data_IF_757330535529
#
_entry.id   IF_757330535529
#
_cell.length_a   1.000
_cell.length_b   1.000
_cell.length_c   1.000
_cell.angle_alpha   90.00
_cell.angle_beta   90.00
_cell.angle_gamma   90.00
#
_symmetry.space_group_name_H-M   'P 1'
#
loop_
_entity.id
_entity.type
_entity.pdbx_description
1 polymer ?
#
# COMPACT_ATOMS: atom_id res chain seq x y z
N UNK A 1 21.88 -10.27 31.36
CA UNK A 1 21.23 -10.56 30.14
C UNK A 1 21.59 -10.10 28.67
N UNK A 2 21.93 -10.97 27.82
CA UNK A 2 22.17 -10.26 26.49
C UNK A 2 21.27 -10.26 25.58
N UNK A 3 20.97 -9.50 24.99
CA UNK A 3 20.22 -8.39 24.02
C UNK A 3 19.99 -9.68 22.96
N UNK A 4 18.97 -10.17 22.42
CA UNK A 4 18.82 -11.76 21.16
C UNK A 4 17.84 -10.74 20.54
N UNK A 5 17.44 -10.92 18.94
CA UNK A 5 16.45 -10.57 17.86
C UNK A 5 15.49 -10.58 18.08
N UNK A 6 15.06 -11.71 19.41
CA UNK A 6 13.88 -12.34 19.48
C UNK A 6 13.13 -11.51 20.37
N UNK A 7 14.00 -10.69 21.29
CA UNK A 7 13.41 -9.54 22.15
C UNK A 7 13.01 -8.09 21.22
N UNK A 8 13.18 -7.94 20.24
CA UNK A 8 12.87 -6.97 18.94
C UNK A 8 11.24 -7.04 19.10
N UNK A 9 10.38 -6.28 19.45
CA UNK A 9 9.22 -5.57 18.94
C UNK A 9 9.30 -5.63 17.23
N UNK A 10 8.28 -6.41 16.47
CA UNK A 10 8.08 -6.41 15.17
C UNK A 10 6.33 -6.25 15.13
N UNK A 11 6.43 -5.24 13.84
CA UNK A 11 4.99 -5.02 13.30
C UNK A 11 4.98 -5.23 12.07
N UNK A 12 4.17 -6.06 11.18
CA UNK A 12 4.64 -6.04 9.70
C UNK A 12 2.93 -5.55 9.73
N UNK A 13 3.00 -4.54 8.65
CA UNK A 13 2.02 -3.55 8.64
C UNK A 13 1.65 -3.47 6.83
N UNK A 14 0.33 -3.85 6.52
CA UNK A 14 0.04 -3.15 5.15
C UNK A 14 0.75 -1.85 4.85
N UNK A 15 1.44 -1.11 3.86
CA UNK A 15 1.57 0.11 3.86
C UNK A 15 0.59 0.94 3.21
N UNK A 16 -0.52 0.40 2.15
CA UNK A 16 -1.27 1.14 1.92
C UNK A 16 -2.95 1.65 2.85
N UNK A 17 -2.89 0.67 3.58
CA UNK A 17 -3.85 1.12 4.52
C UNK A 17 -3.69 0.67 5.73
N UNK A 18 -2.61 0.44 6.23
CA UNK A 18 -2.22 0.89 7.92
C UNK A 18 -2.43 -0.42 8.40
N UNK A 19 -2.93 -1.34 8.15
CA UNK A 19 -3.42 -2.78 8.84
C UNK A 19 -2.21 -3.38 9.32
N UNK A 20 -2.88 -3.99 10.41
CA UNK A 20 -1.18 -4.57 10.76
C UNK A 20 -1.87 -6.10 10.74
N UNK A 21 -0.87 -6.90 9.84
CA UNK A 21 -0.48 -8.32 9.19
C UNK A 21 0.10 -9.26 10.09
N UNK A 22 0.74 -8.75 11.36
CA UNK A 22 1.38 -9.30 11.97
C UNK A 22 2.13 -8.41 13.46
N UNK A 23 1.42 -9.29 14.65
CA UNK A 23 2.34 -8.21 15.45
C UNK A 23 2.97 -9.22 16.22
N UNK A 24 4.49 -9.33 16.72
CA UNK A 24 5.15 -10.07 18.04
C UNK A 24 5.89 -8.79 19.01
N UNK A 25 5.48 -8.97 19.99
CA UNK A 25 5.57 -7.73 21.10
C UNK A 25 6.20 -8.92 22.44
N UNK A 26 7.44 -8.34 22.23
CA UNK A 26 8.25 -9.33 23.97
C UNK A 26 8.20 -7.95 25.18
N UNK A 27 7.41 -8.41 26.38
CA UNK A 27 7.56 -7.41 27.19
C UNK A 27 8.00 -7.68 28.55
N UNK A 28 9.15 -7.45 29.03
CA UNK A 28 9.94 -7.44 30.62
C UNK A 28 9.16 -6.69 31.73
N UNK A 29 9.01 -7.42 32.45
CA UNK A 29 8.62 -6.42 33.65
C UNK A 29 9.27 -6.79 35.13
N UNK A 30 9.78 -5.74 35.35
CA UNK A 30 10.73 -5.53 36.22
C UNK A 30 10.09 -4.77 37.94
N UNK A 31 10.91 -5.89 38.80
CA UNK A 31 10.63 -4.79 40.16
C UNK A 31 11.81 -3.75 40.28
N UNK A 32 11.29 -3.26 41.02
CA UNK A 32 12.25 -1.54 41.37
C UNK A 32 12.45 -2.31 43.08
N UNK A 33 14.20 -2.76 43.19
CA UNK A 33 14.53 -3.17 44.30
C UNK A 33 14.97 -1.55 44.87
N UNK A 34 13.94 -0.98 46.02
CA UNK A 34 15.53 -0.32 46.55
C UNK A 34 15.64 -0.22 48.05
N UNK A 35 17.09 0.33 48.31
CA UNK A 35 17.49 0.21 49.44
C UNK A 35 17.11 0.80 50.45
N UNK A 36 16.19 -0.09 51.32
CA UNK A 36 15.80 0.58 52.93
C UNK A 36 16.73 0.18 54.18
N UNK A 37 16.46 1.19 55.02
CA UNK A 37 16.74 0.88 56.69
C UNK A 37 15.97 0.52 57.46
N UNK A 38 14.98 0.71 57.12
CA UNK A 38 13.68 -0.04 57.90
C UNK A 38 13.24 -0.97 57.74
N UNK A 39 14.00 -1.81 56.55
CA UNK A 39 13.60 -3.66 56.26
C UNK A 39 14.65 -3.97 56.33
N UNK A 40 15.05 -5.18 57.24
CA UNK A 40 15.71 -5.63 57.49
C UNK A 40 16.87 -6.63 56.04
N UNK A 41 15.80 -6.95 55.24
CA UNK A 41 15.69 -7.90 54.47
C UNK A 41 16.75 -6.89 53.02
N UNK A 42 16.18 -5.42 52.77
CA UNK A 42 16.13 -4.40 51.96
C UNK A 42 17.32 -3.68 52.31
N UNK A 43 17.94 -3.77 53.38
CA UNK A 43 19.15 -2.86 54.24
C UNK A 43 20.22 -3.25 53.39
N UNK A 44 20.75 -3.99 52.99
CA UNK A 44 22.19 -4.46 52.80
C UNK A 44 21.81 -5.13 50.82
N UNK A 45 20.65 -4.28 49.98
CA UNK A 45 20.37 -4.85 48.70
C UNK A 45 20.28 -3.20 48.11
N UNK A 46 21.42 -3.75 47.07
CA UNK A 46 21.59 -2.02 46.04
C UNK A 46 20.39 -2.24 45.25
N UNK A 47 20.21 -0.87 44.87
CA UNK A 47 19.36 0.08 44.21
C UNK A 47 19.13 -0.86 42.63
N UNK A 48 18.51 -1.64 42.69
CA UNK A 48 18.59 -2.23 41.50
C UNK A 48 17.05 -2.52 40.37
N UNK A 49 16.84 -3.01 39.39
CA UNK A 49 15.74 -3.44 38.59
C UNK A 49 15.97 -4.99 38.63
N UNK A 50 14.98 -5.71 39.07
CA UNK A 50 15.09 -7.07 39.25
C UNK A 50 13.87 -7.74 37.88
N UNK A 51 14.48 -8.01 37.03
CA UNK A 51 13.91 -9.00 35.94
C UNK A 51 12.81 -10.05 36.44
N UNK A 52 11.30 -9.76 36.54
CA UNK A 52 10.66 -11.01 37.29
C UNK A 52 10.27 -12.43 36.13
N UNK A 53 9.41 -11.30 35.35
CA UNK A 53 8.86 -11.98 34.09
C UNK A 53 9.06 -11.29 32.66
N UNK A 54 9.06 -12.23 31.38
CA UNK A 54 9.44 -11.94 29.92
C UNK A 54 7.91 -12.63 29.36
N UNK A 55 7.14 -11.62 29.02
CA UNK A 55 5.66 -11.67 27.94
C UNK A 55 6.12 -11.67 26.97
N UNK A 56 5.84 -13.23 26.44
CA UNK A 56 5.80 -12.79 24.72
C UNK A 56 3.98 -13.18 24.22
N UNK A 57 4.03 -12.12 23.52
CA UNK A 57 2.56 -12.04 22.62
C UNK A 57 2.97 -11.73 21.44
N UNK A 58 2.27 -12.77 20.37
CA UNK A 58 2.49 -12.89 18.92
C UNK A 58 0.69 -12.78 18.78
N UNK A 59 0.55 -12.00 17.86
CA UNK A 59 -1.00 -12.03 16.91
C UNK A 59 -0.38 -11.56 15.71
N UNK A 60 -1.28 -12.60 14.49
CA UNK A 60 -1.27 -13.08 13.35
C UNK A 60 -2.59 -12.23 12.79
N UNK A 61 -2.69 -12.44 11.62
CA UNK A 61 -4.34 -12.23 11.32
C UNK A 61 -4.39 -13.39 10.70
N UNK A 62 -5.82 -13.91 10.74
CA UNK A 62 -6.31 -15.18 10.16
C UNK A 62 -6.67 -14.88 8.87
N UNK A 63 -6.11 -16.09 7.80
CA UNK A 63 -5.95 -16.19 6.55
C UNK A 63 -7.34 -15.54 6.11
N UNK A 64 -8.50 -15.61 6.89
CA UNK A 64 -9.66 -14.99 6.22
C UNK A 64 -9.76 -13.39 6.12
N UNK A 65 -9.33 -12.67 7.08
CA UNK A 65 -8.96 -11.46 7.08
C UNK A 65 -8.29 -11.36 6.24
N UNK A 66 -6.95 -11.54 6.16
CA UNK A 66 -6.05 -11.52 4.71
C UNK A 66 -6.19 -11.93 3.19
N UNK A 67 -7.28 -12.53 3.19
CA UNK A 67 -7.94 -12.87 2.12
C UNK A 67 -8.77 -11.66 1.87
N UNK A 68 -9.63 -11.17 2.64
CA UNK A 68 -10.82 -10.38 2.90
C UNK A 68 -10.03 -8.99 2.03
N UNK A 69 -8.65 -9.12 3.05
CA UNK A 69 -7.91 -7.33 2.68
C UNK A 69 -7.13 -7.65 0.98
N UNK A 70 -7.04 -8.51 0.87
CA UNK A 70 -6.51 -8.77 -0.41
C UNK A 70 -7.25 -8.54 -1.27
N UNK A 71 -8.48 -9.41 -1.62
CA UNK A 71 -9.67 -8.81 -2.48
C UNK A 71 -10.45 -7.34 -2.40
N UNK A 72 -10.06 -6.54 -1.12
CA UNK A 72 -10.59 -5.64 -1.18
C UNK A 72 -9.87 -4.43 -1.80
N UNK A 73 -8.27 -4.96 -1.62
CA UNK A 73 -7.61 -3.41 -2.30
C UNK A 73 -6.90 -3.91 -3.84
N UNK A 74 -6.68 -4.91 -4.18
CA UNK A 74 -6.26 -5.08 -5.63
C UNK A 74 -7.11 -5.67 -6.35
N UNK A 75 -8.49 -6.19 -5.73
CA UNK A 75 -9.10 -5.98 -7.43
C UNK A 75 -10.06 -4.78 -7.86
N UNK A 76 -10.42 -3.51 -6.72
CA UNK A 76 -10.86 -2.27 -7.35
C UNK A 76 -9.36 -1.91 -8.28
N UNK A 77 -8.28 -2.25 -7.64
CA UNK A 77 -7.12 -1.53 -8.33
C UNK A 77 -6.88 -1.69 -9.64
N UNK A 78 -7.39 -3.29 -9.83
CA UNK A 78 -6.75 -4.03 -10.92
C UNK A 78 -7.73 -4.14 -12.32
N UNK A 79 -8.92 -3.57 -11.21
CA UNK A 79 -9.99 -3.47 -12.67
C UNK A 79 -10.34 -2.37 -12.72
N UNK A 80 -9.96 -0.77 -12.19
CA UNK A 80 -9.93 0.31 -12.17
C UNK A 80 -8.75 0.28 -13.40
N UNK A 81 -7.83 0.08 -13.50
CA UNK A 81 -6.71 0.06 -14.22
C UNK A 81 -6.61 -0.42 -15.60
N UNK A 82 -7.15 -1.59 -15.91
CA UNK A 82 -7.48 -2.17 -17.11
C UNK A 82 -8.64 -1.56 -17.37
N UNK A 83 -10.06 -1.43 -17.22
CA UNK A 83 -10.99 -0.40 -17.66
C UNK A 83 -10.81 0.85 -18.05
N UNK A 84 -9.46 1.97 -17.62
CA UNK A 84 -9.13 3.09 -17.55
C UNK A 84 -8.60 2.84 -18.91
N UNK A 85 -7.53 1.91 -18.75
CA UNK A 85 -6.41 1.48 -20.01
C UNK A 85 -7.15 1.24 -21.63
N UNK A 86 -8.08 0.96 -20.90
CA UNK A 86 -9.16 0.20 -22.34
C UNK A 86 -9.96 1.01 -23.22
N UNK A 87 -10.28 1.93 -22.35
CA UNK A 87 -10.92 3.69 -22.52
C UNK A 87 -10.09 4.24 -23.26
N UNK A 88 -8.99 4.58 -22.78
CA UNK A 88 -8.48 5.77 -23.66
C UNK A 88 -7.29 4.91 -24.85
N UNK A 89 -7.66 3.64 -25.14
CA UNK A 89 -6.75 2.70 -25.97
C UNK A 89 -8.31 3.16 -27.70
N UNK A 90 -9.10 2.94 -26.89
CA UNK A 90 -9.98 3.05 -27.67
C UNK A 90 -10.71 4.68 -28.07
N UNK A 91 -10.64 5.50 -27.07
CA UNK A 91 -10.60 7.09 -27.30
C UNK A 91 -9.45 7.52 -28.09
N UNK A 92 -8.60 7.04 -28.01
CA UNK A 92 -7.19 6.93 -29.02
C UNK A 92 -7.15 6.77 -30.66
N UNK A 93 -7.68 6.08 -30.54
CA UNK A 93 -8.41 5.56 -32.23
C UNK A 93 -9.50 5.94 -32.98
N UNK A 94 -10.75 6.42 -32.05
CA UNK A 94 -11.74 6.73 -32.76
C UNK A 94 -10.99 8.33 -32.80
N UNK A 95 -10.29 9.27 -32.16
CA UNK A 95 -9.85 10.34 -32.47
C UNK A 95 -9.18 10.49 -33.58
N UNK A 96 -7.88 9.05 -33.77
CA UNK A 96 -7.34 9.23 -34.93
C UNK A 96 -7.97 9.00 -36.10
N UNK A 97 -8.93 8.27 -35.83
CA UNK A 97 -9.67 7.92 -37.57
C UNK A 97 -10.98 8.77 -37.75
N UNK A 98 -11.57 9.31 -36.71
CA UNK A 98 -12.09 10.86 -37.31
C UNK A 98 -11.26 11.93 -37.95
N UNK A 99 -10.43 12.17 -37.26
CA UNK A 99 -9.52 13.21 -37.96
C UNK A 99 -8.71 12.68 -39.17
N UNK A 100 -8.11 11.90 -39.39
CA UNK A 100 -7.82 11.24 -40.37
C UNK A 100 -9.13 11.39 -41.89
N UNK A 101 -10.68 10.93 -41.41
CA UNK A 101 -11.60 11.55 -42.52
C UNK A 101 -11.97 12.34 -42.57
N UNK A 102 -11.82 13.67 -41.23
CA UNK A 102 -11.69 15.21 -41.96
C UNK A 102 -10.46 15.47 -42.96
N UNK A 103 -9.20 15.11 -42.58
CA UNK A 103 -8.47 15.25 -43.65
C UNK A 103 -8.76 15.36 -44.76
N UNK A 104 -9.13 13.68 -45.12
CA UNK A 104 -9.62 13.52 -46.37
C UNK A 104 -10.51 14.12 -47.07
N UNK A 105 -11.40 14.29 -46.14
CA UNK A 105 -12.70 15.34 -47.15
C UNK A 105 -12.43 16.54 -47.09
N UNK A 106 -11.11 17.41 -46.69
CA UNK A 106 -11.36 18.68 -46.76
C UNK A 106 -9.79 18.43 -48.41
N UNK A 107 -9.40 17.29 -48.27
CA UNK A 107 -8.44 17.00 -49.70
C UNK A 107 -9.02 17.12 -50.98
N UNK A 108 -10.19 16.77 -51.17
CA UNK A 108 -11.15 16.32 -51.75
C UNK A 108 -12.04 17.21 -52.64
N UNK A 109 -12.37 18.45 -51.85
CA UNK A 109 -13.17 19.80 -51.90
C UNK A 109 -12.55 20.33 -52.15
N UNK A 110 -11.11 20.56 -52.18
CA UNK A 110 -10.09 21.30 -52.90
C UNK A 110 -9.73 21.19 -53.95
N UNK A 111 -10.09 19.90 -54.50
CA UNK A 111 -9.50 18.84 -55.73
C UNK A 111 -10.93 19.23 -56.80
N UNK A 112 -11.46 19.40 -56.37
CA UNK A 112 -12.92 19.86 -56.86
C UNK A 112 -13.12 21.22 -57.45
N UNK A 113 -12.63 22.10 -56.30
CA UNK A 113 -12.97 23.71 -57.02
C UNK A 113 -11.53 23.93 -58.00
N UNK A 114 -10.93 23.20 -58.28
CA UNK A 114 -9.68 23.38 -59.77
C UNK A 114 -10.19 22.65 -60.49
N UNK A 115 -10.86 21.55 -60.58
CA UNK A 115 -11.13 20.99 -62.28
C UNK A 115 -12.25 21.58 -62.81
N UNK A 116 -13.05 23.05 -62.26
CA UNK A 116 -14.64 23.30 -62.55
C UNK A 116 -14.67 24.74 -63.85
N UNK A 117 -13.58 24.59 -64.74
CA UNK A 117 -13.55 25.57 -65.18
C UNK A 117 -13.17 25.36 -67.36
N UNK A 118 -14.02 24.88 -68.08
CA UNK A 118 -14.13 24.84 -69.47
C UNK A 118 -15.55 25.47 -69.67
N UNK A 119 -15.66 26.22 -70.43
CA UNK A 119 -17.08 26.76 -71.06
C UNK A 119 -16.98 26.14 -72.29
N UNK A 120 -18.43 25.62 -73.16
CA UNK A 120 -18.57 25.01 -74.65
C UNK A 120 -18.58 26.18 -75.26
N UNK A 121 -18.01 26.56 -76.12
CA UNK A 121 -18.25 27.22 -77.47
C UNK A 121 -19.49 27.11 -78.27
#
# INVERSE_FOLDING_TARGET
MAPTEDMTIKLHVEPQTGVIMQAQKMIQVNAVIRQDKHFRWLAKVRDTFLPVVYLNGTTTVSEEVATRLKHSLLWPQLVGNTLTTFFILAGSVGLLSSACQVLRSRRIGVFSSVGGGYEPI
#
